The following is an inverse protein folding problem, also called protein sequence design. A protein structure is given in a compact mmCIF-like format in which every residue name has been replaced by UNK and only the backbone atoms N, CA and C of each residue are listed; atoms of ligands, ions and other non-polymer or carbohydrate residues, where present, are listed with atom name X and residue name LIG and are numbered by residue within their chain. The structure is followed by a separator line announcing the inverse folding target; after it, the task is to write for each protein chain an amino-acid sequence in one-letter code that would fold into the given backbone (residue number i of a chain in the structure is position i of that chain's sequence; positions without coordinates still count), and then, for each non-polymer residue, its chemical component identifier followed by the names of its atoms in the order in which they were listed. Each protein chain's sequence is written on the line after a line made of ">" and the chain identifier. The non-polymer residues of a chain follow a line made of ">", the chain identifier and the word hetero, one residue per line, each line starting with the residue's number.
data_IF_610496467601
#
_entry.id   IF_610496467601
#
_cell.length_a   1.000
_cell.length_b   1.000
_cell.length_c   1.000
_cell.angle_alpha   90.00
_cell.angle_beta   90.00
_cell.angle_gamma   90.00
#
_symmetry.space_group_name_H-M   'P 1'
#
loop_
_entity.id
_entity.type
_entity.pdbx_description
1 polymer ?
#
# COMPACT_ATOMS: atom_id res chain seq x y z
N UNK A 1 1.71 -4.25 -2.07
CA UNK A 1 3.06 -3.64 -2.14
C UNK A 1 4.45 -4.92 -1.76
N UNK A 2 4.47 -5.22 -0.97
CA UNK A 2 5.97 -6.04 -0.75
C UNK A 2 5.93 -7.41 -1.57
N UNK A 3 5.37 -7.83 -1.86
CA UNK A 3 5.27 -8.90 -2.57
C UNK A 3 5.40 -8.64 -3.97
N UNK A 4 5.13 -7.78 -4.53
CA UNK A 4 5.63 -6.85 -5.69
C UNK A 4 6.70 -6.47 -5.90
N UNK A 5 7.26 -5.89 -4.74
CA UNK A 5 8.47 -5.15 -4.79
C UNK A 5 9.27 -6.52 -4.68
N UNK A 6 9.55 -7.50 -3.64
CA UNK A 6 10.17 -8.93 -3.68
C UNK A 6 10.05 -9.58 -5.03
N UNK A 7 8.80 -9.67 -6.04
CA UNK A 7 8.90 -9.96 -7.43
C UNK A 7 9.64 -9.25 -8.54
N UNK A 8 9.41 -7.94 -7.77
CA UNK A 8 10.08 -7.18 -9.38
C UNK A 8 11.88 -7.54 -8.71
N UNK A 9 12.12 -7.50 -7.37
CA UNK A 9 13.50 -7.31 -6.77
C UNK A 9 14.27 -8.48 -7.74
N UNK A 10 13.34 -10.04 -7.45
CA UNK A 10 14.05 -11.37 -8.26
C UNK A 10 14.45 -11.32 -9.88
N UNK A 11 13.17 -10.28 -10.32
CA UNK A 11 13.69 -10.42 -12.00
C UNK A 11 15.09 -9.50 -12.12
N UNK A 12 15.54 -8.54 -11.17
CA UNK A 12 16.08 -7.53 -11.54
C UNK A 12 17.71 -7.37 -10.45
N UNK A 13 17.56 -8.14 -9.40
CA UNK A 13 18.88 -8.47 -8.89
C UNK A 13 19.54 -10.13 -8.72
N UNK A 14 20.49 -10.00 -9.84
CA UNK A 14 21.02 -11.43 -9.99
C UNK A 14 22.09 -11.80 -8.53
N UNK A 15 22.76 -10.83 -7.77
CA UNK A 15 23.57 -11.59 -6.98
C UNK A 15 23.00 -10.49 -5.58
N UNK A 16 23.03 -11.06 -4.29
CA UNK A 16 21.86 -10.74 -3.40
C UNK A 16 20.68 -11.41 -2.70
N UNK A 17 20.52 -11.14 -0.99
CA UNK A 17 19.99 -11.59 -0.21
C UNK A 17 18.78 -12.11 -1.43
N UNK A 18 18.54 -13.29 -1.33
CA UNK A 18 17.41 -13.21 -2.26
C UNK A 18 16.32 -14.21 -1.13
N UNK A 19 15.10 -14.68 -1.11
CA UNK A 19 14.04 -15.51 -0.57
C UNK A 19 14.42 -16.39 -1.52
N UNK A 20 15.05 -17.47 -1.77
CA UNK A 20 15.13 -18.27 -3.38
C UNK A 20 14.10 -19.31 -3.61
N UNK A 21 13.74 -19.70 -1.85
CA UNK A 21 12.55 -20.75 -1.90
C UNK A 21 10.95 -20.16 -2.18
N UNK A 22 10.02 -20.55 -2.95
CA UNK A 22 9.26 -20.45 -3.45
C UNK A 22 7.87 -20.36 -2.57
N UNK A 23 8.45 -21.14 -1.29
CA UNK A 23 7.61 -21.66 -0.18
C UNK A 23 7.91 -20.46 0.88
N UNK A 24 9.20 -19.92 1.41
CA UNK A 24 9.42 -19.19 2.26
C UNK A 24 8.61 -17.85 1.62
N UNK A 25 8.74 -17.15 0.20
CA UNK A 25 8.02 -16.22 -0.46
C UNK A 25 6.33 -16.49 -0.31
N UNK A 26 5.85 -17.49 -0.53
CA UNK A 26 4.41 -17.33 -0.13
C UNK A 26 4.10 -17.29 1.67
N UNK A 27 4.76 -18.12 2.47
CA UNK A 27 4.76 -17.77 4.15
C UNK A 27 4.34 -16.43 4.25
N UNK A 28 5.97 -15.71 3.95
CA UNK A 28 5.77 -14.16 4.09
C UNK A 28 4.54 -13.52 3.48
N UNK A 29 4.27 -14.22 2.27
CA UNK A 29 3.03 -13.19 1.82
C UNK A 29 1.76 -13.77 2.53
N UNK A 30 1.40 -14.58 2.94
CA UNK A 30 0.38 -15.53 3.87
C UNK A 30 0.01 -14.46 5.33
N UNK A 31 2.08 -14.40 5.34
CA UNK A 31 1.85 -13.53 7.09
C UNK A 31 1.71 -12.44 6.88
N UNK A 32 2.20 -11.53 6.15
CA UNK A 32 1.72 -10.06 5.70
C UNK A 32 0.24 -10.08 5.75
N UNK A 33 -0.41 -10.79 5.07
CA UNK A 33 -1.88 -10.33 4.44
C UNK A 33 -2.46 -11.38 5.98
N UNK A 34 -2.22 -11.63 6.64
CA UNK A 34 -2.98 -12.65 8.13
C UNK A 34 -2.71 -11.61 8.81
N UNK A 35 -1.74 -10.74 9.18
CA UNK A 35 -1.79 -9.25 9.96
C UNK A 35 -2.68 -8.24 9.91
N UNK A 36 -2.66 -8.30 8.40
CA UNK A 36 -3.92 -7.22 7.83
C UNK A 36 -5.68 -7.42 8.58
N UNK A 37 -5.80 -8.78 8.82
CA UNK A 37 -7.06 -9.80 9.42
C UNK A 37 -6.59 -9.23 10.54
N UNK A 38 -5.89 -9.61 11.42
CA UNK A 38 -5.44 -9.41 12.85
C UNK A 38 -6.11 -8.33 13.37
N UNK A 39 -5.82 -7.40 12.52
CA UNK A 39 -5.77 -5.56 13.12
C UNK A 39 -7.56 -5.31 13.09
N UNK A 40 -8.11 -6.16 12.08
CA UNK A 40 -9.74 -5.62 11.59
C UNK A 40 -10.86 -6.53 12.58
N UNK A 41 -10.18 -7.91 12.31
CA UNK A 41 -11.05 -8.63 13.54
C UNK A 41 -11.69 -8.48 14.79
N UNK A 42 -10.83 -7.44 16.20
CA UNK A 42 -10.89 -7.34 17.45
C UNK A 42 -12.07 -6.15 17.52
N UNK A 43 -12.11 -5.42 16.22
CA UNK A 43 -13.04 -4.64 16.10
C UNK A 43 -14.65 -5.08 15.59
N UNK A 44 -14.39 -6.03 14.49
CA UNK A 44 -15.42 -6.82 13.96
C UNK A 44 -16.09 -7.48 15.49
N UNK A 45 -15.62 -8.20 16.23
CA UNK A 45 -15.60 -9.00 17.23
C UNK A 45 -16.77 -7.96 18.32
N UNK A 46 -16.23 -6.59 18.41
CA UNK A 46 -16.98 -5.83 19.52
C UNK A 46 -17.68 -4.85 18.58
N UNK A 47 -18.42 -5.05 17.61
CA UNK A 47 -19.56 -4.51 16.88
C UNK A 47 -20.93 -4.64 18.03
N UNK A 48 -21.03 -3.32 17.96
CA UNK A 48 -22.31 -3.42 19.23
C UNK A 48 -23.74 -3.74 18.28
N UNK A 49 -24.70 -4.27 19.72
CA UNK A 49 -25.99 -4.45 18.88
C UNK A 49 -26.76 -3.24 18.23
N UNK A 50 -27.13 -3.35 17.25
CA UNK A 50 -27.60 -1.82 15.93
C UNK A 50 -28.66 -1.52 16.71
N UNK A 51 -29.89 -1.97 16.97
CA UNK A 51 -30.90 -1.46 18.06
C UNK A 51 -30.56 -0.69 19.08
N UNK A 52 -30.01 -1.10 19.83
CA UNK A 52 -28.81 -0.54 21.16
C UNK A 52 -28.31 0.37 20.75
N UNK A 53 -27.32 0.15 19.81
CA UNK A 53 -26.29 1.52 19.36
C UNK A 53 -27.15 2.68 18.70
N UNK A 54 -28.13 2.56 17.74
CA UNK A 54 -29.19 3.49 17.22
C UNK A 54 -29.70 4.05 18.37
N UNK A 55 -30.14 3.63 18.86
CA UNK A 55 -30.78 4.11 20.02
C UNK A 55 -29.65 5.13 21.09
N UNK A 56 -28.64 4.93 21.54
CA UNK A 56 -27.49 5.21 22.32
C UNK A 56 -26.95 6.31 21.75
N UNK A 57 -26.85 6.20 20.00
CA UNK A 57 -26.35 7.90 19.09
C UNK A 57 -27.89 8.34 19.22
N UNK A 58 -29.07 8.21 18.55
CA UNK A 58 -30.10 9.03 19.09
C UNK A 58 -30.06 9.92 20.19
N UNK A 59 -29.45 9.53 21.40
CA UNK A 59 -29.58 10.32 22.45
C UNK A 59 -28.62 11.78 22.46
N UNK A 60 -27.41 11.69 21.46
CA UNK A 60 -26.30 12.50 21.36
C UNK A 60 -26.48 13.00 20.20
N UNK A 61 -27.53 13.24 19.39
CA UNK A 61 -28.42 14.09 18.31
C UNK A 61 -29.16 14.56 18.97
N UNK A 62 -28.97 16.50 18.67
CA UNK A 62 -30.45 17.24 19.17
C UNK A 62 -31.36 17.13 18.27
N UNK A 63 -32.12 16.30 18.42
CA UNK A 63 -33.53 16.13 17.72
C UNK A 63 -33.37 15.41 16.42
N UNK A 64 -33.63 13.84 16.95
CA UNK A 64 -32.90 13.01 15.50
C UNK A 64 -34.51 12.90 14.86
N UNK A 65 -34.02 12.98 13.60
CA UNK A 65 -34.94 12.66 12.08
C UNK A 65 -35.74 11.07 12.79
N UNK A 66 -37.06 11.42 12.56
CA UNK A 66 -37.77 10.00 12.60
C UNK A 66 -37.35 8.50 11.33
N UNK A 67 -37.00 8.97 10.12
CA UNK A 67 -36.03 8.53 9.44
C UNK A 67 -34.81 7.82 9.70
N UNK A 68 -33.97 8.40 10.69
CA UNK A 68 -33.03 7.67 11.49
C UNK A 68 -33.12 6.45 11.78
N UNK A 69 -34.05 6.08 12.54
CA UNK A 69 -34.37 4.87 12.94
C UNK A 69 -34.63 3.38 11.69
N UNK A 70 -35.17 4.13 10.30
CA UNK A 70 -35.48 3.13 9.58
C UNK A 70 -34.20 3.65 8.82
N UNK A 71 -33.34 3.68 9.01
CA UNK A 71 -32.23 4.30 7.84
C UNK A 71 -31.31 2.99 8.01
N UNK A 72 -30.90 2.68 7.25
CA UNK A 72 -29.84 1.06 6.73
C UNK A 72 -28.68 2.09 7.41
N UNK A 73 -28.22 2.61 8.74
CA UNK A 73 -27.24 2.98 9.22
C UNK A 73 -26.44 1.94 9.82
N UNK A 74 -25.18 1.74 10.11
CA UNK A 74 -24.54 0.64 10.11
C UNK A 74 -23.21 1.39 11.42
N UNK A 75 -23.07 1.42 12.66
CA UNK A 75 -22.90 1.67 13.84
C UNK A 75 -21.52 0.91 14.20
N UNK A 76 -20.42 1.06 13.78
CA UNK A 76 -19.02 0.20 13.58
C UNK A 76 -18.62 0.02 15.01
N UNK A 77 -18.73 0.96 16.13
CA UNK A 77 -18.73 1.15 17.62
C UNK A 77 -19.12 2.11 18.29
N UNK A 78 -19.31 2.31 19.30
CA UNK A 78 -19.68 3.34 20.40
C UNK A 78 -18.49 3.70 21.02
N UNK A 79 -17.62 2.84 21.23
CA UNK A 79 -16.15 3.13 21.82
C UNK A 79 -15.41 3.46 20.59
N UNK A 80 -14.44 4.21 20.71
CA UNK A 80 -13.73 4.42 19.39
C UNK A 80 -12.25 4.74 20.02
N UNK A 81 -11.69 3.90 21.32
CA UNK A 81 -10.75 3.39 21.80
C UNK A 81 -10.04 2.72 20.45
N UNK A 82 -11.08 1.15 20.62
CA UNK A 82 -9.92 0.08 19.98
C UNK A 82 -10.25 0.39 18.47
N UNK A 83 -10.81 1.24 18.03
CA UNK A 83 -10.72 1.68 16.37
C UNK A 83 -9.56 2.57 16.68
N UNK A 84 -9.45 3.08 17.36
CA UNK A 84 -8.13 4.68 17.53
C UNK A 84 -6.78 3.48 17.36
N UNK A 85 -6.90 2.66 18.55
CA UNK A 85 -5.41 1.70 18.26
C UNK A 85 -5.51 0.93 17.43
N UNK A 86 -6.25 -0.14 16.84
CA UNK A 86 -6.25 -0.88 15.61
C UNK A 86 -5.71 -0.24 14.73
N UNK A 87 -6.40 1.41 14.18
CA UNK A 87 -5.99 1.52 12.58
C UNK A 87 -4.51 2.21 12.92
N UNK A 88 -4.12 3.16 14.59
CA UNK A 88 -2.90 3.50 14.66
C UNK A 88 -1.69 2.27 14.32
N UNK A 89 -1.79 1.49 15.19
CA UNK A 89 -0.92 0.51 15.12
C UNK A 89 -0.56 -0.02 14.10
N UNK A 90 -1.60 -0.05 12.96
CA UNK A 90 -1.46 -0.99 11.47
C UNK A 90 -1.30 -0.23 10.39
N UNK A 91 -1.06 0.91 11.18
CA UNK A 91 -0.12 2.86 10.11
C UNK A 91 0.95 2.49 10.34
N UNK A 92 0.88 2.51 11.47
CA UNK A 92 2.85 2.25 12.11
C UNK A 92 3.76 1.42 11.61
N UNK A 93 2.91 -0.10 11.37
CA UNK A 93 3.72 -1.11 10.96
C UNK A 93 3.78 -0.96 9.34
N UNK A 94 2.74 -0.63 8.83
CA UNK A 94 3.14 -0.32 7.30
C UNK A 94 3.85 0.75 7.07
N UNK A 95 4.08 1.73 7.93
CA UNK A 95 5.63 2.81 7.99
C UNK A 95 6.43 2.17 8.19
N UNK A 96 6.68 1.31 9.16
CA UNK A 96 8.19 0.78 9.21
C UNK A 96 8.79 -0.24 8.00
N UNK A 97 7.63 -0.78 7.78
CA UNK A 97 7.78 -1.56 6.69
C UNK A 97 8.07 -1.08 5.46
N UNK A 98 7.41 0.11 5.03
CA UNK A 98 7.78 1.16 3.71
C UNK A 98 9.39 1.78 4.56
N UNK A 99 9.63 1.90 5.32
CA UNK A 99 10.35 2.54 5.52
C UNK A 99 11.91 1.67 5.68
N UNK A 100 11.77 0.35 6.07
CA UNK A 100 12.54 -0.23 6.26
C UNK A 100 12.86 -1.03 4.12
N UNK A 101 12.41 -1.02 3.70
CA UNK A 101 11.98 -1.11 2.57
C UNK A 101 12.74 -0.29 1.74
N UNK A 102 12.57 1.20 1.79
CA UNK A 102 13.70 2.11 1.22
C UNK A 102 14.67 2.18 1.88
N UNK A 103 14.94 1.83 3.21
CA UNK A 103 16.14 2.14 3.34
C UNK A 103 17.05 0.75 2.56
N UNK A 104 16.54 -0.31 2.89
CA UNK A 104 17.18 -1.67 2.17
C UNK A 104 17.60 -1.20 0.88
N UNK A 105 17.04 -0.89 -0.16
CA UNK A 105 16.72 -0.47 -1.25
C UNK A 105 17.87 0.55 -1.94
N UNK A 106 18.00 1.92 -0.88
CA UNK A 106 18.59 3.08 -1.19
C UNK A 106 20.18 2.16 -0.97
N UNK A 107 20.70 1.62 0.41
CA UNK A 107 21.93 0.91 0.62
C UNK A 107 22.24 0.17 -0.56
N UNK A 108 21.27 -0.91 -1.17
CA UNK A 108 21.66 -1.98 -2.22
C UNK A 108 22.51 -1.10 -3.69
N UNK A 109 21.13 0.21 -3.39
CA UNK A 109 21.80 1.02 -4.83
C UNK A 109 22.78 1.95 -4.60
N UNK A 110 23.62 1.85 -3.55
CA UNK A 110 24.63 3.25 -3.36
C UNK A 110 25.39 2.04 -2.55
N UNK A 111 25.70 0.79 -2.52
CA UNK A 111 27.02 0.12 -2.06
C UNK A 111 26.98 -0.99 -3.80
N UNK A 112 26.20 -1.56 -3.81
CA UNK A 112 26.35 -2.72 -5.03
C UNK A 112 26.40 -2.15 -6.22
N UNK A 113 25.60 -1.08 -6.29
CA UNK A 113 25.90 -0.35 -8.00
C UNK A 113 27.03 0.21 -8.36
N UNK A 114 27.92 0.38 -7.45
CA UNK A 114 29.19 1.20 -7.32
C UNK A 114 29.83 0.73 -8.31
N UNK A 115 30.04 -0.69 -8.44
CA UNK A 115 31.00 -1.49 -9.21
C UNK A 115 29.87 -1.81 -10.47
N UNK A 116 29.05 -1.63 -10.86
CA UNK A 116 28.19 -1.73 -11.63
C UNK A 116 28.36 -1.06 -13.44
N UNK A 117 28.43 -1.24 -14.15
CA UNK A 117 28.43 -0.50 -15.41
C UNK A 117 27.54 0.73 -15.33
N UNK A 118 27.17 1.90 -16.09
CA UNK A 118 26.73 3.11 -16.12
C UNK A 118 25.47 2.28 -16.82
N UNK A 119 25.40 1.55 -17.86
CA UNK A 119 24.15 1.05 -18.25
C UNK A 119 23.65 0.09 -17.22
N UNK A 120 24.12 -0.90 -16.25
CA UNK A 120 23.18 -1.57 -15.61
C UNK A 120 22.90 -0.63 -13.99
N UNK A 121 23.81 0.12 -13.50
CA UNK A 121 23.25 1.38 -12.73
C UNK A 121 22.14 2.46 -13.03
N UNK A 122 21.87 3.16 -14.47
CA UNK A 122 20.72 3.31 -14.69
C UNK A 122 19.37 2.74 -14.41
N UNK A 123 19.89 1.11 -15.02
CA UNK A 123 18.39 0.86 -14.87
C UNK A 123 17.98 0.59 -12.80
N UNK A 124 18.86 0.34 -12.66
CA UNK A 124 18.74 -0.44 -10.55
C UNK A 124 18.75 1.28 -10.27
N UNK A 125 18.28 2.62 -10.58
CA UNK A 125 18.10 3.88 -10.24
C UNK A 125 16.67 3.96 -10.70
N UNK A 126 16.15 3.71 -11.92
CA UNK A 126 15.00 3.35 -12.40
C UNK A 126 14.12 2.95 -11.41
N UNK A 127 14.40 1.82 -11.40
CA UNK A 127 13.75 0.38 -10.24
C UNK A 127 13.58 1.24 -9.33
N UNK A 128 14.69 2.10 -8.45
CA UNK A 128 14.52 2.49 -7.33
C UNK A 128 13.08 3.62 -6.90
N UNK A 129 13.25 4.35 -8.15
CA UNK A 129 12.90 5.39 -8.36
C UNK A 129 10.74 4.52 -8.29
N UNK A 130 10.60 3.78 -9.63
CA UNK A 130 9.52 3.07 -9.48
C UNK A 130 8.81 2.51 -7.90
N UNK A 131 10.28 1.89 -7.45
CA UNK A 131 9.38 1.27 -5.92
C UNK A 131 9.12 2.51 -5.20
N UNK A 132 9.98 3.53 -4.55
CA UNK A 132 9.68 4.42 -3.87
C UNK A 132 7.71 5.36 -4.53
N UNK A 133 7.63 5.88 -6.01
CA UNK A 133 6.40 5.70 -6.01
C UNK A 133 5.10 4.61 -5.91
N UNK A 134 5.74 3.53 -6.48
CA UNK A 134 4.54 2.20 -6.39
C UNK A 134 4.25 2.12 -4.40
N UNK A 135 5.09 2.63 -3.52
CA UNK A 135 5.08 2.73 -1.78
C UNK A 135 3.85 4.55 -1.68
N UNK A 136 4.90 5.12 -2.40
CA UNK A 136 4.34 6.62 -1.72
C UNK A 136 2.58 6.88 -2.52
N UNK A 137 2.41 6.14 -3.31
CA UNK A 137 1.05 6.40 -4.30
C UNK A 137 -0.24 5.89 -3.46
N UNK A 138 0.02 4.51 -3.51
CA UNK A 138 -1.03 3.77 -2.62
C UNK A 138 -1.35 4.44 -0.86
N UNK A 139 0.22 4.72 -0.34
CA UNK A 139 -0.05 5.00 0.86
C UNK A 139 -0.64 6.16 0.71
N UNK A 140 -0.31 7.38 0.11
CA UNK A 140 -1.39 8.86 -0.15
C UNK A 140 -2.53 8.17 -0.01
N UNK A 141 -3.07 7.61 -1.27
CA UNK A 141 -4.57 7.29 -1.51
C UNK A 141 -5.77 6.79 -0.48
N UNK A 142 -4.76 6.16 0.26
CA UNK A 142 -5.62 5.50 1.74
C UNK A 142 -5.11 5.89 2.65
N UNK A 143 -3.90 6.82 2.91
CA UNK A 143 -2.94 7.04 4.12
C UNK A 143 -4.61 8.67 5.11
N UNK A 144 -4.64 9.81 3.40
CA UNK A 144 -5.26 10.89 3.28
C UNK A 144 -6.77 10.39 3.74
N UNK A 145 -7.38 9.46 3.59
CA UNK A 145 -9.07 9.18 3.98
C UNK A 145 -8.99 8.69 5.35
N UNK A 146 -7.64 7.71 5.92
CA UNK A 146 -7.60 7.43 7.27
C UNK A 146 -7.69 7.97 8.05
N UNK A 147 -6.63 9.23 8.03
CA UNK A 147 -6.08 10.40 8.76
C UNK A 147 -7.60 11.70 8.98
N UNK A 148 -8.28 11.42 7.94
CA UNK A 148 -9.49 11.90 8.33
C UNK A 148 -10.52 11.21 8.89
N UNK A 149 -10.70 9.98 8.87
CA UNK A 149 -11.46 9.38 9.58
C UNK A 149 -11.21 9.32 11.23
N UNK A 150 -9.94 9.57 11.20
CA UNK A 150 -9.64 9.31 12.99
C UNK A 150 -9.52 10.50 13.39
N UNK A 151 -9.64 11.68 12.89
CA UNK A 151 -9.66 13.48 12.88
C UNK A 151 -11.16 13.36 13.12
N UNK A 152 -12.04 12.72 12.53
CA UNK A 152 -13.66 12.89 12.53
C UNK A 152 -14.23 12.41 13.63
N UNK A 153 -13.25 11.00 13.74
CA UNK A 153 -13.94 10.44 15.03
C UNK A 153 -13.31 11.32 16.24
N UNK A 154 -12.10 11.89 16.24
CA UNK A 154 -11.49 12.30 17.43
C UNK A 154 -11.79 13.32 17.95
N UNK A 155 -12.73 14.04 17.34
CA UNK A 155 -13.14 15.58 17.17
C UNK A 155 -14.72 15.90 17.00
N UNK A 156 -15.38 14.52 17.09
CA UNK A 156 -16.91 14.57 16.59
C UNK A 156 -17.17 14.85 15.43
N UNK A 157 -16.14 15.54 14.48
CA UNK A 157 -16.86 16.22 13.07
C UNK A 157 -17.26 15.06 12.23
N UNK A 158 -18.63 14.74 12.05
CA UNK A 158 -19.23 13.99 10.98
C UNK A 158 -19.70 14.94 10.38
N UNK A 159 -19.23 14.79 8.74
CA UNK A 159 -19.62 14.91 7.37
C UNK A 159 -19.91 14.31 6.51
N UNK A 160 -20.87 13.59 6.13
CA UNK A 160 -21.35 12.85 5.27
C UNK A 160 -20.89 12.85 3.90
N UNK A 161 -20.72 14.09 3.31
CA UNK A 161 -19.92 14.10 2.20
C UNK A 161 -18.60 13.34 1.84
N UNK A 162 -17.81 13.57 3.16
CA UNK A 162 -16.46 13.65 3.41
C UNK A 162 -16.03 12.09 3.57
N UNK A 163 -17.00 11.97 4.62
CA UNK A 163 -16.99 9.93 5.42
C UNK A 163 -17.26 9.56 3.87
N UNK A 164 -18.25 10.15 2.85
CA UNK A 164 -18.71 8.75 1.96
C UNK A 164 -17.41 9.11 0.96
N UNK A 165 -16.74 10.14 0.38
CA UNK A 165 -15.88 10.10 -0.28
C UNK A 165 -14.29 8.95 0.27
N UNK A 166 -14.20 9.55 1.61
CA UNK A 166 -13.13 9.01 2.44
C UNK A 166 -13.43 6.89 1.71
N UNK A 167 -14.33 6.76 2.18
CA UNK A 167 -14.84 5.15 2.45
C UNK A 167 -14.45 5.10 0.37
N UNK A 168 -15.20 5.79 -0.66
CA UNK A 168 -15.17 5.62 -1.84
C UNK A 168 -13.35 5.03 -2.14
N UNK A 169 -12.56 6.42 -1.46
CA UNK A 169 -10.91 5.84 -1.85
C UNK A 169 -10.25 4.96 -1.07
N UNK A 170 -10.82 4.54 -0.13
CA UNK A 170 -10.79 3.52 0.32
C UNK A 170 -10.92 2.30 0.03
N UNK A 171 -11.86 2.21 -0.68
CA UNK A 171 -12.49 0.88 -1.37
C UNK A 171 -11.27 0.67 -2.71
N UNK A 172 -11.06 1.91 -3.73
CA UNK A 172 -10.45 1.38 -4.76
C UNK A 172 -9.05 1.85 -4.79
N UNK A 173 -8.47 2.36 -3.66
CA UNK A 173 -7.07 1.74 -3.29
C UNK A 173 -6.02 0.78 -3.78
N UNK A 174 -7.10 -0.62 -3.10
CA UNK A 174 -6.06 -1.50 -3.93
C UNK A 174 -6.55 -1.97 -5.70
N UNK A 175 -7.55 -1.51 -5.96
CA UNK A 175 -7.71 -1.64 -7.28
C UNK A 175 -6.49 -0.76 -8.29
N UNK A 176 -6.66 0.53 -7.69
CA UNK A 176 -5.21 2.07 -8.15
C UNK A 176 -3.92 1.36 -8.19
N UNK A 177 -3.22 0.26 -7.12
CA UNK A 177 -2.51 0.40 -6.49
C UNK A 177 -1.93 -0.98 -7.46
N UNK A 178 -2.83 -2.09 -7.90
CA UNK A 178 -2.43 -2.61 -8.40
C UNK A 178 -2.39 -2.01 -10.22
N UNK A 179 -3.50 -1.22 -10.72
CA UNK A 179 -3.03 -0.70 -11.98
C UNK A 179 -1.41 0.34 -12.34
N UNK A 180 -1.52 0.60 -10.80
CA UNK A 180 -0.18 1.41 -11.13
C UNK A 180 1.22 0.69 -10.90
N UNK A 181 1.19 -0.48 -10.41
CA UNK A 181 2.44 -1.50 -10.16
C UNK A 181 2.37 -2.12 -11.42
N UNK A 182 1.32 -1.90 -12.31
CA UNK A 182 1.58 -2.79 -13.98
C UNK A 182 2.02 -1.92 -14.61
N UNK A 183 1.41 -0.80 -14.61
CA UNK A 183 1.84 -0.04 -15.67
C UNK A 183 3.30 0.66 -15.61
N UNK A 184 3.47 0.59 -14.52
CA UNK A 184 5.31 1.39 -13.94
C UNK A 184 6.18 0.29 -14.11
N UNK A 185 5.55 -1.26 -13.80
CA UNK A 185 6.96 -2.63 -14.37
C UNK A 185 6.73 -2.31 -16.07
N UNK A 186 5.39 -2.01 -16.92
CA UNK A 186 5.72 -2.17 -18.34
C UNK A 186 6.52 -1.17 -18.49
N UNK A 187 6.03 0.24 -18.18
CA UNK A 187 7.08 1.63 -18.61
C UNK A 187 8.61 0.75 -18.47
N UNK A 188 9.10 0.21 -17.35
CA UNK A 188 10.36 -0.04 -16.95
C UNK A 188 10.92 -1.29 -17.74
N UNK A 189 10.07 -2.18 -18.48
CA UNK A 189 10.10 -3.16 -19.49
C UNK A 189 10.58 -2.66 -20.67
N UNK A 190 9.58 -1.58 -21.45
CA UNK A 190 9.86 -0.78 -22.56
C UNK A 190 10.89 -0.05 -22.79
N UNK A 191 11.51 0.75 -21.42
CA UNK A 191 12.82 1.35 -21.75
C UNK A 191 14.02 0.30 -21.46
N UNK A 192 13.77 -0.73 -21.19
CA UNK A 192 14.82 -1.94 -21.11
C UNK A 192 14.42 -2.74 -22.31
N UNK A 193 13.60 -2.99 -23.04
CA UNK A 193 13.16 -3.75 -24.86
C UNK A 193 14.30 -2.79 -25.59
N UNK A 194 14.08 -1.32 -25.83
CA UNK A 194 14.37 -0.43 -26.81
C UNK A 194 16.03 -0.25 -26.36
N UNK A 195 16.27 -0.98 -25.09
CA UNK A 195 17.74 -0.79 -24.99
C UNK A 195 18.92 -1.83 -25.66
N UNK A 196 17.98 -3.26 -25.45
CA UNK A 196 18.55 -4.66 -26.04
C UNK A 196 18.71 -4.03 -27.43
N UNK A 197 17.26 -3.90 -28.02
CA UNK A 197 17.29 -3.44 -29.55
C UNK A 197 18.61 -2.50 -29.97
N UNK A 198 19.04 -1.53 -29.07
CA UNK A 198 20.07 -0.43 -29.40
C UNK A 198 21.75 -1.25 -29.59
N UNK A 199 21.75 -2.46 -28.65
CA UNK A 199 22.63 -3.53 -28.67
C UNK A 199 23.11 -4.39 -29.58
N UNK A 200 21.98 -4.87 -30.34
CA UNK A 200 21.90 -5.67 -31.51
C UNK A 200 22.29 -4.87 -32.70
N UNK A 201 22.22 -3.59 -32.68
CA UNK A 201 22.42 -2.75 -33.85
C UNK A 201 24.07 -2.38 -33.63
N UNK A 202 24.36 -2.37 -32.56
CA UNK A 202 25.99 -2.01 -32.44
C UNK A 202 26.98 -3.18 -32.49
N UNK A 203 26.67 -4.45 -32.90
CA UNK A 203 27.25 -5.32 -33.11
C UNK A 203 27.57 -6.01 -34.88
N UNK A 204 27.22 -5.29 -34.89
CA UNK A 204 27.19 -4.99 -37.10
C UNK A 204 28.12 -4.21 -37.72
N UNK A 205 28.95 -4.13 -36.76
CA UNK A 205 29.61 -2.52 -38.04
C UNK A 205 31.38 -2.82 -37.20
N UNK A 206 31.83 -3.97 -36.67
CA UNK A 206 33.08 -3.95 -36.53
C UNK A 206 33.77 -5.44 -37.50
N UNK A 207 33.83 -4.95 -38.63
CA UNK A 207 34.42 -5.60 -40.02
C UNK A 207 35.93 -6.91 -39.63
N UNK A 208 36.24 -7.70 -40.17
CA UNK A 208 35.98 -7.75 -42.19
C UNK A 208 36.93 -7.11 -42.70
N UNK A 209 38.11 -6.56 -42.10
CA UNK A 209 39.28 -6.63 -42.79
C UNK A 209 40.49 -7.13 -42.36
#
# INVERSE_FOLDING_TARGET
>A
MVIVFENQQNHLVTDGIKLSSTLSRRLFAIFNQAIGFVFIIPVLMNVPDQEVAKRNVAKWIVCPPPEFFDMPIFILAEDSYLIRWSVSSMLAIYLAQGSFCIIHCSYHLISKTRKLSFKTRNMQRKFFITVCVQIFLPFTIIGIPVCFLVFSVATGYHNQLFNNVAMILMSLHSFLSTIFSIVMQNNMKKGGFLCCKKTNGISSNYQSK
#
